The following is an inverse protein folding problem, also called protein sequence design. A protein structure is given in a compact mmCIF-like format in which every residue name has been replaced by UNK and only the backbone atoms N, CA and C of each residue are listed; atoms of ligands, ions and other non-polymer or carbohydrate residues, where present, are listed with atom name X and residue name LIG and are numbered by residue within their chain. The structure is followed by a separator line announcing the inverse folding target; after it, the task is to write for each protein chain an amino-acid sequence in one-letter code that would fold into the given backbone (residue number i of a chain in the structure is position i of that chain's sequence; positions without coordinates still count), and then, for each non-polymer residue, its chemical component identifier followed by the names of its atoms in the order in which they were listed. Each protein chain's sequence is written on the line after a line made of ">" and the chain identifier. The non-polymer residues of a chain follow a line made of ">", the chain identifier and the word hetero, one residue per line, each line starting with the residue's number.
data_IF_950216677305
#
_entry.id   IF_950216677305
#
_cell.length_a   1.000
_cell.length_b   1.000
_cell.length_c   1.000
_cell.angle_alpha   90.00
_cell.angle_beta   90.00
_cell.angle_gamma   90.00
#
_symmetry.space_group_name_H-M   'P 1'
#
loop_
_entity.id
_entity.type
_entity.pdbx_description
1 polymer ?
#
# COMPACT_ATOMS: atom_id res chain seq x y z
N UNK A 1 11.34 -12.69 -3.23
CA UNK A 1 10.67 -11.58 -4.28
C UNK A 1 10.82 -10.18 -3.82
N UNK A 2 10.62 -9.15 -4.08
CA UNK A 2 10.61 -7.97 -4.38
C UNK A 2 8.86 -7.66 -4.28
N UNK A 3 8.07 -6.49 -3.56
CA UNK A 3 6.86 -6.32 -4.11
C UNK A 3 7.03 -4.52 -3.32
N UNK A 4 6.44 -3.67 -4.55
CA UNK A 4 6.30 -2.47 -4.14
C UNK A 4 4.44 -2.28 -3.81
N UNK A 5 4.17 -1.61 -2.98
CA UNK A 5 3.13 -1.30 -2.49
C UNK A 5 2.62 -0.08 -2.03
N UNK A 6 1.60 0.81 -1.88
CA UNK A 6 1.33 2.24 -1.27
C UNK A 6 0.31 1.33 -0.30
N UNK A 7 0.89 1.92 0.84
CA UNK A 7 0.07 2.00 2.44
C UNK A 7 -0.48 3.07 2.84
N UNK A 8 -1.95 3.08 3.03
CA UNK A 8 -2.50 4.73 3.75
C UNK A 8 -2.89 3.85 5.18
N UNK A 9 -2.81 4.71 6.04
CA UNK A 9 -2.87 4.71 7.45
C UNK A 9 -4.28 5.49 7.81
N UNK A 10 -5.03 5.21 8.52
CA UNK A 10 -5.98 5.79 9.11
C UNK A 10 -5.62 6.74 10.14
N UNK A 11 -6.28 7.80 10.22
CA UNK A 11 -5.71 9.00 11.55
C UNK A 11 -5.51 8.17 12.67
N UNK A 12 -6.10 7.17 13.21
CA UNK A 12 -5.64 6.35 14.42
C UNK A 12 -4.91 5.49 14.40
N UNK A 13 -4.46 5.01 13.32
CA UNK A 13 -3.36 3.81 12.98
C UNK A 13 -1.73 4.29 13.43
N UNK A 14 -1.29 5.84 14.07
CA UNK A 14 -0.42 6.16 14.02
C UNK A 14 0.35 5.29 15.42
N UNK A 15 -0.36 4.49 15.85
CA UNK A 15 -0.12 3.48 17.27
C UNK A 15 0.82 2.41 16.58
N UNK A 16 1.06 1.64 15.29
CA UNK A 16 1.36 0.60 14.90
C UNK A 16 2.64 0.59 14.47
N UNK A 17 3.59 0.24 15.16
CA UNK A 17 5.06 0.26 14.14
C UNK A 17 4.85 -0.97 13.29
N UNK A 18 4.25 -0.49 12.04
CA UNK A 18 4.34 -1.36 10.67
C UNK A 18 5.58 -2.22 10.68
N UNK A 19 6.64 -0.91 10.25
CA UNK A 19 8.13 -1.74 9.93
C UNK A 19 8.65 -2.82 10.46
N UNK A 20 8.49 -2.41 12.11
CA UNK A 20 8.83 -3.70 13.09
C UNK A 20 8.42 -4.59 13.16
N UNK A 21 6.77 -4.76 13.02
CA UNK A 21 6.26 -5.90 12.62
C UNK A 21 6.00 -6.45 11.46
N UNK A 22 6.62 -6.27 10.17
CA UNK A 22 6.80 -6.76 8.47
C UNK A 22 8.36 -7.48 9.02
N UNK A 23 9.06 -6.96 9.57
CA UNK A 23 10.49 -7.30 10.08
C UNK A 23 10.49 -8.57 11.20
N UNK A 24 9.66 -8.28 12.29
CA UNK A 24 9.89 -9.34 12.76
C UNK A 24 8.84 -10.64 13.07
N UNK A 25 7.53 -10.38 12.35
CA UNK A 25 6.54 -11.16 12.45
C UNK A 25 6.32 -11.94 10.80
N UNK A 26 6.49 -11.33 9.86
CA UNK A 26 6.55 -11.71 8.59
C UNK A 26 8.41 -12.20 8.15
N UNK A 27 9.26 -11.81 8.73
CA UNK A 27 10.60 -11.93 8.16
C UNK A 27 10.94 -11.25 6.88
N UNK A 28 10.37 -10.01 6.60
CA UNK A 28 10.02 -9.08 5.61
C UNK A 28 10.52 -7.48 5.52
N UNK A 29 11.75 -7.34 4.71
CA UNK A 29 12.86 -6.13 4.80
C UNK A 29 11.98 -5.11 4.01
N UNK A 30 11.98 -4.01 4.74
CA UNK A 30 10.54 -2.82 4.51
C UNK A 30 11.52 -2.07 4.13
N UNK A 31 11.84 -1.37 2.72
CA UNK A 31 12.72 -0.30 2.01
C UNK A 31 11.53 0.98 1.48
N UNK A 32 11.89 2.23 2.50
CA UNK A 32 10.77 3.33 2.00
C UNK A 32 11.11 4.18 1.49
N UNK A 33 10.63 3.91 0.32
CA UNK A 33 10.47 5.07 -0.71
C UNK A 33 9.89 6.09 -0.45
N UNK A 34 9.07 6.35 -0.26
CA UNK A 34 8.34 7.70 0.52
C UNK A 34 7.26 7.58 1.44
N UNK A 35 7.82 8.82 2.86
CA UNK A 35 6.65 8.43 3.57
C UNK A 35 5.86 9.93 3.35
N UNK A 36 4.65 10.21 3.78
CA UNK A 36 4.03 11.34 4.16
C UNK A 36 3.63 10.89 5.60
N UNK A 37 3.72 11.58 6.71
CA UNK A 37 3.20 11.07 7.98
C UNK A 37 2.99 12.65 8.77
N UNK A 38 1.64 12.84 9.19
CA UNK A 38 1.56 14.42 9.55
C UNK A 38 -0.07 13.79 10.71
N UNK A 39 0.70 14.91 12.16
CA UNK A 39 -0.59 14.79 13.07
C UNK A 39 -1.94 15.47 12.40
N UNK A 40 -2.67 14.29 12.47
CA UNK A 40 -4.59 14.43 12.14
C UNK A 40 -4.43 14.41 10.59
N UNK A 41 -3.43 13.88 10.17
CA UNK A 41 -3.57 13.62 8.35
C UNK A 41 -3.60 12.08 7.77
N UNK A 42 -4.38 11.65 7.12
CA UNK A 42 -4.39 10.07 6.55
C UNK A 42 -2.79 10.07 6.06
N UNK A 43 -2.24 9.37 6.81
CA UNK A 43 -0.63 9.73 6.18
C UNK A 43 -0.58 8.13 4.98
N UNK A 44 0.38 8.75 4.00
CA UNK A 44 0.61 7.86 2.51
C UNK A 44 2.09 7.32 2.90
N UNK A 45 2.22 5.87 3.16
CA UNK A 45 3.59 5.53 2.68
C UNK A 45 3.47 4.32 1.47
N UNK A 46 4.66 5.05 0.47
CA UNK A 46 5.23 3.76 -0.38
C UNK A 46 6.41 2.95 0.03
N UNK A 47 6.65 1.83 -0.08
CA UNK A 47 7.55 0.67 0.68
C UNK A 47 7.60 -0.36 -0.50
N UNK A 48 9.11 -0.88 -0.59
CA UNK A 48 9.69 -1.72 -1.59
C UNK A 48 9.26 -2.84 -0.07
N UNK A 49 8.48 -4.14 0.09
CA UNK A 49 8.79 -5.10 0.63
C UNK A 49 9.91 -6.19 -0.35
N UNK A 50 10.57 -6.99 0.77
CA UNK A 50 11.57 -7.89 0.44
C UNK A 50 11.40 -9.24 1.19
N UNK A 51 10.88 -10.20 0.47
CA UNK A 51 10.95 -11.26 1.37
C UNK A 51 10.20 -12.83 0.63
N UNK A 52 9.79 -13.54 1.39
CA UNK A 52 8.94 -14.91 0.76
C UNK A 52 7.92 -14.08 0.03
N UNK A 53 7.52 -14.71 -1.08
CA UNK A 53 6.11 -14.51 -1.63
C UNK A 53 4.71 -14.51 -0.57
N UNK A 54 4.67 -15.93 0.20
CA UNK A 54 3.50 -16.05 1.31
C UNK A 54 3.70 -15.58 2.23
N UNK A 55 4.90 -14.60 2.95
CA UNK A 55 5.00 -13.84 3.60
C UNK A 55 4.33 -11.83 3.58
N UNK A 56 4.83 -12.52 2.32
CA UNK A 56 4.37 -10.87 1.58
C UNK A 56 2.52 -10.70 1.75
N UNK A 57 2.56 -11.78 1.22
CA UNK A 57 0.72 -12.02 1.13
C UNK A 57 0.30 -11.85 2.12
N UNK A 58 0.81 -12.52 3.01
CA UNK A 58 0.04 -12.76 4.85
C UNK A 58 -0.11 -11.54 5.33
N UNK A 59 1.20 -10.27 4.81
CA UNK A 59 2.01 -9.71 5.33
C UNK A 59 0.60 -8.49 5.09
N UNK A 60 0.00 -8.94 4.01
CA UNK A 60 -0.72 -7.85 3.19
C UNK A 60 -1.93 -7.78 3.45
N UNK A 61 -2.29 -9.63 4.03
CA UNK A 61 -3.46 -9.50 4.22
C UNK A 61 -3.96 -8.83 5.95
N UNK A 62 -2.71 -9.13 6.92
CA UNK A 62 -3.17 -9.01 8.33
C UNK A 62 -2.73 -6.93 8.12
N UNK A 63 -2.21 -6.61 6.99
CA UNK A 63 -2.32 -5.02 6.82
C UNK A 63 -3.64 -4.40 6.96
N UNK A 64 -4.21 -4.98 5.98
CA UNK A 64 -5.79 -4.58 5.68
C UNK A 64 -6.86 -5.09 6.53
N UNK A 65 -6.71 -6.42 7.43
CA UNK A 65 -7.34 -6.27 9.23
C UNK A 65 -7.07 -5.34 10.08
N UNK A 66 -5.82 -4.85 9.70
CA UNK A 66 -5.76 -3.56 10.93
C UNK A 66 -6.16 -2.69 10.13
N UNK A 67 -6.86 -2.22 9.31
CA UNK A 67 -8.03 -0.58 8.43
C UNK A 67 -6.58 -0.38 7.97
N UNK A 68 -5.46 -0.16 7.74
CA UNK A 68 -4.45 -0.36 6.51
C UNK A 68 -5.14 -0.60 5.08
N UNK A 69 -5.22 0.97 4.37
CA UNK A 69 -5.46 0.68 2.86
C UNK A 69 -4.15 0.18 2.11
N UNK A 70 -4.02 -1.17 1.64
CA UNK A 70 -3.22 -1.37 0.84
C UNK A 70 -2.73 -1.45 -0.75
N UNK A 71 -2.59 -0.66 -1.77
CA UNK A 71 -2.43 -0.89 -2.95
C UNK A 71 -1.02 -1.18 -3.81
N UNK A 72 -1.38 -2.39 -4.38
CA UNK A 72 -0.02 -2.45 -5.39
C UNK A 72 0.80 -1.84 -5.43
N UNK A 73 2.14 -1.17 -6.43
CA UNK A 73 2.30 -0.41 -7.00
C UNK A 73 1.27 -0.48 -8.64
N UNK A 74 1.38 -1.58 -9.21
CA UNK A 74 0.85 -1.34 -10.79
C UNK A 74 -0.72 -0.85 -10.25
N UNK A 75 -1.17 0.62 -10.68
CA UNK A 75 -2.01 1.50 -10.74
C UNK A 75 -2.35 1.86 -9.61
N UNK A 76 -2.06 3.29 -9.55
CA UNK A 76 -3.06 4.44 -8.89
C UNK A 76 -4.36 4.58 -9.59
N UNK A 77 -4.60 4.51 -10.85
CA UNK A 77 -5.55 4.75 -11.12
C UNK A 77 -6.57 3.11 -11.75
N UNK A 78 -7.69 3.26 -10.75
CA UNK A 78 -8.61 2.51 -10.99
C UNK A 78 -9.67 3.07 -11.68
N UNK A 79 -10.63 2.46 -12.82
CA UNK A 79 -11.63 2.36 -13.29
C UNK A 79 -13.29 2.10 -12.83
N UNK A 80 -13.87 2.60 -12.87
CA UNK A 80 -15.04 2.32 -12.21
C UNK A 80 -16.27 2.00 -13.15
N UNK A 81 -16.32 0.85 -12.84
CA UNK A 81 -17.20 0.17 -14.46
C UNK A 81 -18.37 0.25 -14.64
N UNK A 82 -19.22 0.82 -13.58
CA UNK A 82 -20.58 1.40 -13.25
C UNK A 82 -20.59 2.94 -13.92
N UNK A 83 -19.71 3.60 -14.01
CA UNK A 83 -19.82 5.19 -14.04
C UNK A 83 -19.54 5.57 -15.36
N UNK A 84 -18.23 4.53 -15.63
CA UNK A 84 -17.55 4.28 -17.25
C UNK A 84 -18.24 4.61 -18.26
N UNK A 85 -18.08 5.88 -18.99
CA UNK A 85 -18.53 6.21 -20.31
C UNK A 85 -18.26 5.56 -21.41
N UNK A 86 -16.96 4.64 -21.17
CA UNK A 86 -15.90 4.88 -22.48
C UNK A 86 -15.67 5.47 -23.55
N UNK A 87 -15.20 6.69 -22.54
CA UNK A 87 -14.92 8.33 -23.43
C UNK A 87 -13.01 8.49 -23.92
N UNK A 88 -12.78 7.31 -22.98
CA UNK A 88 -10.82 7.58 -23.35
C UNK A 88 -10.18 8.09 -22.48
N UNK A 89 -10.81 9.68 -21.68
CA UNK A 89 -9.84 10.48 -21.26
C UNK A 89 -8.94 10.09 -20.76
N UNK A 90 -9.12 8.51 -19.38
CA UNK A 90 -8.47 8.53 -18.27
C UNK A 90 -6.99 7.49 -19.08
N UNK A 91 -7.03 7.26 -20.22
CA UNK A 91 -6.06 6.50 -21.34
C UNK A 91 -5.00 7.22 -21.31
N UNK A 92 -5.29 8.68 -21.53
CA UNK A 92 -4.09 9.18 -21.36
C UNK A 92 -2.99 9.93 -20.08
N UNK A 93 -4.05 9.79 -18.89
CA UNK A 93 -3.38 9.81 -17.49
C UNK A 93 -2.50 8.18 -16.53
N UNK A 94 -3.33 7.35 -17.67
CA UNK A 94 -3.29 6.05 -16.74
C UNK A 94 -1.33 5.57 -17.04
N UNK A 95 -0.87 5.22 -15.51
CA UNK A 95 0.56 5.17 -15.61
C UNK A 95 1.02 3.86 -16.24
N UNK A 96 1.42 3.84 -17.48
CA UNK A 96 2.27 2.38 -17.58
C UNK A 96 3.17 1.79 -16.75
#
# INVERSE_FOLDING_TARGET
>A
MKKRVTVTFPRTAIRIPLTYRLAKDFNIASNIIRAQVAPNQIGKLVVELQGDIDQIDAAIEWMRMNDFQVYSASGEIAIDEKVCVDCGLCTGVCPT
#
